data_IF_267344379479
#
_entry.id   IF_267344379479
#
_cell.length_a   1.000
_cell.length_b   1.000
_cell.length_c   1.000
_cell.angle_alpha   90.00
_cell.angle_beta   90.00
_cell.angle_gamma   90.00
#
_symmetry.space_group_name_H-M   'P 1'
#
loop_
_entity.id
_entity.type
_entity.pdbx_description
1 polymer ?
#
# COMPACT_ATOMS: atom_id res chain seq x y z
N UNK A 1 -45.63 -4.09 29.25
CA UNK A 1 -46.03 -4.53 28.48
C UNK A 1 -47.21 -5.78 29.73
N UNK A 2 -46.35 -6.63 30.73
CA UNK A 2 -47.06 -7.65 31.83
C UNK A 2 -48.14 -7.05 32.03
N UNK A 3 -48.01 -5.34 32.71
CA UNK A 3 -49.71 -5.10 32.88
C UNK A 3 -50.71 -5.14 31.84
N UNK A 4 -50.46 -5.07 30.16
CA UNK A 4 -51.38 -4.81 29.77
C UNK A 4 -52.23 -6.20 29.45
N UNK A 5 -51.33 -7.25 29.30
CA UNK A 5 -51.58 -8.46 28.88
C UNK A 5 -52.72 -9.20 30.31
N UNK A 6 -51.99 -8.66 31.33
CA UNK A 6 -53.24 -8.68 32.72
C UNK A 6 -54.22 -8.52 32.20
N UNK A 7 -54.58 -7.12 32.00
CA UNK A 7 -55.77 -6.41 31.84
C UNK A 7 -56.55 -7.22 31.04
N UNK A 8 -56.23 -7.35 29.61
CA UNK A 8 -56.42 -7.65 28.53
C UNK A 8 -57.53 -9.47 28.81
N UNK A 9 -56.86 -9.99 29.66
CA UNK A 9 -56.68 -11.91 30.29
C UNK A 9 -57.99 -11.39 30.34
N UNK A 10 -57.79 -10.49 32.03
CA UNK A 10 -59.55 -10.20 32.83
C UNK A 10 -60.72 -9.71 31.86
N UNK A 11 -60.28 -8.81 30.86
CA UNK A 11 -61.47 -8.38 30.00
C UNK A 11 -62.21 -9.23 29.47
N UNK A 12 -61.05 -9.97 28.85
CA UNK A 12 -61.69 -11.36 28.00
C UNK A 12 -62.53 -12.29 29.07
N UNK A 13 -62.22 -12.64 30.42
CA UNK A 13 -63.09 -13.11 31.38
C UNK A 13 -64.18 -12.60 31.74
N UNK A 14 -63.74 -11.60 31.98
CA UNK A 14 -65.26 -10.81 32.50
C UNK A 14 -66.35 -10.42 31.52
N UNK A 15 -65.90 -9.98 30.16
CA UNK A 15 -66.56 -9.85 28.98
C UNK A 15 -66.37 -10.24 27.37
N UNK A 16 -66.55 -11.29 27.11
CA UNK A 16 -66.03 -12.45 25.98
C UNK A 16 -65.97 -11.40 24.53
N UNK A 17 -67.40 -10.83 24.69
CA UNK A 17 -67.51 -10.41 23.52
C UNK A 17 -66.55 -8.77 23.22
N UNK A 18 -66.87 -8.37 24.11
CA UNK A 18 -65.66 -6.79 24.34
C UNK A 18 -64.68 -7.05 24.28
N UNK A 19 -63.87 -8.13 25.35
CA UNK A 19 -62.30 -8.58 25.55
C UNK A 19 -61.84 -9.55 24.10
N UNK A 20 -62.55 -10.34 23.72
CA UNK A 20 -61.57 -10.62 22.21
C UNK A 20 -60.92 -9.54 21.51
N UNK A 21 -61.74 -8.58 21.22
CA UNK A 21 -60.75 -7.45 20.33
C UNK A 21 -60.20 -6.59 20.71
N UNK A 22 -60.00 -6.71 21.94
CA UNK A 22 -59.18 -5.86 23.08
C UNK A 22 -57.81 -6.34 22.71
N UNK A 23 -57.91 -7.93 23.33
CA UNK A 23 -56.88 -8.94 23.39
C UNK A 23 -56.31 -9.11 22.28
N UNK A 24 -56.90 -9.32 21.00
CA UNK A 24 -56.04 -9.20 19.81
C UNK A 24 -55.44 -8.12 19.18
N UNK A 25 -55.88 -7.04 20.00
CA UNK A 25 -54.95 -5.80 19.87
C UNK A 25 -53.58 -5.81 20.45
N UNK A 26 -54.06 -5.95 21.90
CA UNK A 26 -53.06 -5.97 22.80
C UNK A 26 -51.68 -7.38 22.26
N UNK A 27 -52.23 -8.14 21.99
CA UNK A 27 -51.32 -9.48 21.30
C UNK A 27 -50.29 -8.77 20.05
N UNK A 28 -51.53 -7.67 18.63
CA UNK A 28 -50.52 -7.18 17.73
C UNK A 28 -49.84 -6.14 18.23
N UNK A 29 -49.73 -4.91 19.20
CA UNK A 29 -48.97 -4.07 19.43
C UNK A 29 -47.55 -5.11 20.24
N UNK A 30 -47.77 -6.55 20.83
CA UNK A 30 -46.80 -6.47 21.62
C UNK A 30 -45.75 -7.51 20.85
N UNK A 31 -46.34 -8.19 19.80
CA UNK A 31 -45.57 -8.19 18.47
C UNK A 31 -44.90 -7.45 17.76
N UNK A 32 -45.55 -6.12 17.60
CA UNK A 32 -45.07 -4.92 16.82
C UNK A 32 -43.73 -4.26 17.87
N UNK A 33 -44.11 -4.94 19.05
CA UNK A 33 -43.08 -3.64 20.04
C UNK A 33 -41.81 -4.59 20.32
N UNK A 34 -42.15 -6.60 20.06
CA UNK A 34 -41.12 -6.82 20.33
C UNK A 34 -39.94 -7.16 18.76
N UNK A 35 -41.12 -7.04 17.37
CA UNK A 35 -39.88 -7.11 16.29
C UNK A 35 -38.91 -5.43 16.38
N UNK A 36 -39.64 -4.85 16.90
CA UNK A 36 -38.95 -2.85 16.89
C UNK A 36 -37.46 -3.17 17.73
N UNK A 37 -37.79 -3.92 19.37
CA UNK A 37 -36.61 -3.99 20.33
C UNK A 37 -35.46 -5.25 19.04
N UNK A 38 -36.06 -6.23 18.61
CA UNK A 38 -35.30 -6.96 17.92
C UNK A 38 -34.64 -6.50 16.54
N UNK A 39 -34.92 -5.32 15.75
CA UNK A 39 -34.68 -4.56 15.02
C UNK A 39 -33.67 -3.43 15.37
N UNK A 40 -33.81 -2.89 17.01
CA UNK A 40 -32.97 -2.13 17.58
C UNK A 40 -31.97 -2.92 17.80
N UNK A 41 -32.04 -4.16 18.44
CA UNK A 41 -30.56 -4.97 18.91
C UNK A 41 -29.78 -5.25 17.43
N UNK A 42 -30.35 -5.61 16.34
CA UNK A 42 -29.85 -5.97 14.77
C UNK A 42 -28.78 -4.52 14.91
N UNK A 43 -29.33 -3.66 14.40
CA UNK A 43 -28.57 -2.14 14.30
C UNK A 43 -27.91 -1.52 15.04
N UNK A 44 -28.30 -1.88 16.76
CA UNK A 44 -26.84 -1.83 17.66
C UNK A 44 -25.55 -2.34 17.31
N UNK A 45 -25.91 -3.94 17.03
CA UNK A 45 -25.30 -4.96 16.87
C UNK A 45 -24.39 -4.71 15.55
N UNK A 46 -24.98 -3.93 14.37
CA UNK A 46 -24.49 -3.84 13.06
C UNK A 46 -23.11 -2.66 13.31
N UNK A 47 -24.03 -1.59 14.10
CA UNK A 47 -23.26 -0.34 14.69
C UNK A 47 -21.91 -0.92 14.72
N UNK A 48 -21.71 -1.83 15.99
CA UNK A 48 -20.98 -2.20 16.52
C UNK A 48 -19.67 -3.12 15.58
N UNK A 49 -20.40 -3.61 14.69
CA UNK A 49 -19.40 -4.21 14.12
C UNK A 49 -18.65 -2.94 12.63
N UNK A 50 -19.41 -1.82 12.42
CA UNK A 50 -19.05 -0.83 11.70
C UNK A 50 -17.97 -0.22 12.72
N UNK A 51 -18.17 -0.37 13.38
CA UNK A 51 -16.62 0.51 14.21
C UNK A 51 -15.59 0.02 14.01
N UNK A 52 -15.85 -1.80 14.68
CA UNK A 52 -14.12 -2.23 14.59
C UNK A 52 -13.73 -2.46 13.22
N UNK A 53 -14.65 -2.19 12.14
CA UNK A 53 -14.20 -2.19 10.72
C UNK A 53 -13.49 -0.98 10.63
N UNK A 54 -13.96 0.25 10.75
CA UNK A 54 -13.22 1.67 11.07
C UNK A 54 -11.91 1.47 11.45
N UNK A 55 -11.84 0.97 12.90
CA UNK A 55 -10.79 1.26 13.41
C UNK A 55 -9.52 0.41 13.05
N UNK A 56 -9.83 -1.08 11.89
CA UNK A 56 -9.48 -1.81 11.26
C UNK A 56 -8.52 -1.13 9.85
N UNK A 57 -9.44 -0.24 9.11
CA UNK A 57 -9.26 0.22 8.32
C UNK A 57 -8.15 1.46 8.52
N UNK A 58 -8.61 2.30 9.94
CA UNK A 58 -7.33 3.08 10.02
C UNK A 58 -6.05 2.75 10.40
N UNK A 59 -6.25 1.60 10.93
CA UNK A 59 -4.89 0.67 11.47
C UNK A 59 -3.88 0.71 10.30
N UNK A 60 -4.65 -0.15 9.20
CA UNK A 60 -4.22 -0.07 7.90
C UNK A 60 -4.15 1.07 7.09
N UNK A 61 -4.61 2.15 7.30
CA UNK A 61 -4.31 3.18 6.24
C UNK A 61 -2.82 3.77 6.88
N UNK A 62 -2.93 3.64 8.19
CA UNK A 62 -1.55 4.76 8.51
C UNK A 62 -0.34 3.48 8.25
N UNK A 63 -0.21 2.37 8.18
CA UNK A 63 0.71 1.23 7.30
C UNK A 63 0.73 1.64 5.74
N UNK A 64 -0.50 2.23 5.02
CA UNK A 64 -0.19 1.99 3.86
C UNK A 64 0.69 3.66 3.24
N UNK A 65 -0.06 4.20 3.80
CA UNK A 65 0.27 5.73 4.02
C UNK A 65 1.45 6.42 4.79
N UNK A 66 2.06 5.66 5.61
CA UNK A 66 3.46 5.87 5.92
C UNK A 66 4.15 4.82 5.73
N UNK A 67 4.59 4.41 4.34
CA UNK A 67 5.83 3.41 4.62
C UNK A 67 6.62 3.31 4.60
N UNK A 68 7.71 2.62 4.97
CA UNK A 68 9.27 3.29 5.49
C UNK A 68 9.85 3.53 3.95
N UNK A 69 10.98 4.32 3.79
CA UNK A 69 11.90 5.01 2.54
C UNK A 69 12.28 3.50 1.72
N UNK A 70 12.19 4.23 0.36
CA UNK A 70 12.69 3.03 -0.25
C UNK A 70 13.89 2.97 -0.22
N UNK A 71 14.69 1.37 -0.45
CA UNK A 71 15.93 1.47 -1.11
C UNK A 71 15.85 0.55 -2.25
N UNK A 72 16.61 1.21 -3.10
CA UNK A 72 16.81 0.60 -4.72
C UNK A 72 17.52 -0.98 -4.31
N UNK A 73 17.46 -1.57 -3.29
CA UNK A 73 18.49 -2.68 -2.75
C UNK A 73 17.26 -4.38 -3.36
N UNK A 74 17.28 -4.97 -4.33
CA UNK A 74 16.37 -5.79 -4.50
C UNK A 74 15.92 -7.07 -3.33
N UNK A 75 16.88 -6.87 -2.41
CA UNK A 75 16.35 -7.76 -1.39
C UNK A 75 15.48 -6.92 -0.61
N UNK A 76 15.42 -5.20 -0.65
CA UNK A 76 14.33 -4.69 0.41
C UNK A 76 13.13 -4.36 -0.46
N UNK A 77 13.36 -4.26 -1.51
CA UNK A 77 12.00 -3.92 -2.58
C UNK A 77 11.41 -5.08 -2.47
N UNK A 78 11.94 -6.68 -2.56
CA UNK A 78 11.44 -7.60 -1.71
C UNK A 78 10.57 -8.13 -0.77
N UNK A 79 11.39 -7.21 0.09
CA UNK A 79 10.53 -7.09 1.36
C UNK A 79 9.21 -6.00 1.36
N UNK A 80 9.22 -4.94 0.97
CA UNK A 80 8.64 -4.17 1.18
C UNK A 80 7.26 -4.87 0.31
N UNK A 81 7.38 -5.41 -1.23
CA UNK A 81 6.23 -6.40 -1.98
C UNK A 81 5.75 -6.68 -0.43
N UNK A 82 6.64 -7.82 0.03
CA UNK A 82 5.75 -8.98 0.85
C UNK A 82 4.93 -8.10 1.74
N UNK A 83 5.53 -6.98 2.36
CA UNK A 83 5.11 -6.25 3.81
C UNK A 83 3.09 -5.89 2.83
N UNK A 84 3.52 -5.43 1.86
CA UNK A 84 2.45 -4.68 1.25
C UNK A 84 1.18 -6.08 0.66
N UNK A 85 2.02 -6.87 -0.23
CA UNK A 85 1.16 -7.90 -0.08
C UNK A 85 0.30 -8.56 1.02
N UNK A 86 0.75 -8.31 1.97
CA UNK A 86 0.07 -8.82 3.32
C UNK A 86 -0.82 -7.71 3.69
N UNK A 87 -0.69 -6.53 3.54
CA UNK A 87 -1.47 -5.21 3.76
C UNK A 87 -2.97 -5.46 2.82
N UNK A 88 -2.46 -5.92 1.58
CA UNK A 88 -3.57 -5.73 0.69
C UNK A 88 -4.28 -7.45 1.03
N UNK A 89 -3.87 -8.61 1.55
CA UNK A 89 -4.44 -10.06 1.82
C UNK A 89 -5.68 -9.16 3.25
N UNK A 90 -4.97 -8.50 4.19
CA UNK A 90 -6.03 -7.50 5.44
C UNK A 90 -6.90 -7.02 4.69
N UNK A 91 -6.90 -6.39 3.64
CA UNK A 91 -7.89 -5.46 2.78
C UNK A 91 -8.91 -6.07 2.11
N UNK A 92 -8.37 -7.84 1.60
CA UNK A 92 -9.69 -8.30 1.02
C UNK A 92 -10.71 -8.68 2.05
N UNK A 93 -9.93 -9.64 2.87
CA UNK A 93 -10.56 -9.82 4.26
C UNK A 93 -11.53 -8.75 4.99
N UNK A 94 -11.37 -7.74 4.85
CA UNK A 94 -12.21 -6.21 5.48
C UNK A 94 -13.05 -6.24 4.18
N UNK A 95 -13.07 -6.18 3.20
CA UNK A 95 -13.99 -6.21 1.86
C UNK A 95 -14.93 -6.84 2.17
N UNK A 96 -14.79 -7.74 1.91
CA UNK A 96 -15.71 -9.34 2.30
C UNK A 96 -16.56 -8.98 3.74
N UNK A 97 -15.93 -8.13 4.82
CA UNK A 97 -16.48 -8.06 5.94
C UNK A 97 -17.77 -6.86 6.20
N UNK A 98 -16.91 -5.66 5.26
CA UNK A 98 -17.92 -4.68 4.90
C UNK A 98 -19.05 -5.37 3.80
N UNK A 99 -18.97 -6.00 3.18
CA UNK A 99 -20.23 -6.40 2.10
C UNK A 99 -21.30 -7.41 2.89
N UNK A 100 -20.60 -8.23 3.74
CA UNK A 100 -21.70 -8.43 5.35
C UNK A 100 -22.61 -7.38 5.35
N UNK A 101 -21.49 -6.76 6.22
CA UNK A 101 -22.25 -5.19 6.86
C UNK A 101 -23.34 -4.50 5.77
N UNK A 102 -23.26 -4.76 4.52
CA UNK A 102 -24.26 -3.94 3.12
C UNK A 102 -24.85 -4.96 3.62
N UNK A 103 -24.75 -5.77 2.78
CA UNK A 103 -26.04 -7.18 2.53
C UNK A 103 -27.15 -7.24 4.13
N UNK A 104 -26.58 -6.82 5.71
CA UNK A 104 -27.34 -7.18 6.33
C UNK A 104 -27.72 -5.98 6.89
N UNK A 105 -27.35 -4.76 6.39
CA UNK A 105 -27.66 -3.32 6.46
C UNK A 105 -29.39 -3.17 5.81
N UNK A 106 -28.80 -3.56 4.71
CA UNK A 106 -29.66 -3.45 3.40
C UNK A 106 -31.25 -4.29 4.23
N UNK A 107 -31.13 -5.57 4.12
CA UNK A 107 -31.80 -6.64 5.08
C UNK A 107 -32.41 -5.94 6.47
N UNK A 108 -32.40 -5.28 6.50
CA UNK A 108 -32.43 -4.36 7.95
C UNK A 108 -33.23 -3.53 7.54
N UNK A 109 -33.00 -2.73 6.88
CA UNK A 109 -33.15 -1.83 6.06
C UNK A 109 -34.93 -1.81 5.65
N UNK A 110 -34.86 -3.28 4.83
CA UNK A 110 -35.77 -3.55 4.20
C UNK A 110 -37.14 -4.21 5.02
N UNK A 111 -36.63 -5.03 6.63
CA UNK A 111 -37.86 -5.36 7.26
C UNK A 111 -38.41 -4.29 8.38
N UNK A 112 -37.62 -3.27 8.36
CA UNK A 112 -37.69 -1.49 9.16
C UNK A 112 -38.76 -0.66 7.98
N UNK A 113 -38.48 -0.85 6.70
CA UNK A 113 -39.32 -0.35 5.60
C UNK A 113 -41.08 -1.37 5.56
N UNK A 114 -41.27 -2.27 5.63
CA UNK A 114 -42.45 -3.02 5.79
C UNK A 114 -43.19 -2.84 6.97
N UNK A 115 -42.20 -2.62 8.18
CA UNK A 115 -42.86 -1.77 8.96
C UNK A 115 -43.54 -0.26 9.19
N UNK A 116 -43.13 0.29 8.31
CA UNK A 116 -43.18 1.70 8.00
C UNK A 116 -44.66 2.18 7.50
N UNK A 117 -45.03 1.22 7.13
CA UNK A 117 -46.75 0.70 7.04
C UNK A 117 -47.30 1.21 7.98
N UNK A 118 -47.49 0.87 9.52
CA UNK A 118 -47.58 0.96 10.13
C UNK A 118 -47.41 1.87 11.19
N UNK A 119 -45.58 2.09 11.48
CA UNK A 119 -45.34 3.25 12.46
C UNK A 119 -44.46 4.67 11.85
N UNK A 120 -45.68 4.94 10.71
CA UNK A 120 -45.00 6.33 10.09
C UNK A 120 -44.68 7.62 11.14
N UNK A 121 -45.32 7.43 12.34
CA UNK A 121 -44.96 8.38 13.13
C UNK A 121 -43.85 8.06 13.86
N UNK A 122 -43.46 6.75 14.63
CA UNK A 122 -42.55 6.81 15.80
C UNK A 122 -41.04 6.37 15.58
N UNK A 123 -40.61 6.21 13.70
CA UNK A 123 -39.47 5.99 13.72
C UNK A 123 -38.81 7.34 13.18
N UNK A 124 -37.82 8.20 13.71
CA UNK A 124 -37.36 8.83 13.17
C UNK A 124 -36.12 8.91 11.63
N UNK A 125 -36.63 9.06 10.84
CA UNK A 125 -36.12 9.12 9.44
C UNK A 125 -34.63 8.84 9.31
N UNK A 126 -34.11 9.04 10.50
CA UNK A 126 -32.58 9.40 10.65
C UNK A 126 -31.74 7.62 10.52
N UNK A 127 -32.39 7.07 11.74
CA UNK A 127 -31.62 5.91 11.66
C UNK A 127 -31.28 4.65 10.69
N UNK A 128 -32.74 4.93 9.53
CA UNK A 128 -32.19 3.98 8.26
C UNK A 128 -31.21 4.81 7.32
N UNK A 129 -31.51 5.96 7.54
CA UNK A 129 -30.00 6.77 6.17
C UNK A 129 -28.62 6.58 6.92
N UNK A 130 -28.79 6.36 8.47
CA UNK A 130 -27.40 6.73 9.16
C UNK A 130 -26.48 5.08 8.97
N UNK A 131 -27.19 4.12 8.84
CA UNK A 131 -26.63 2.51 8.41
C UNK A 131 -25.89 2.60 6.96
N UNK A 132 -27.04 3.18 6.39
CA UNK A 132 -26.34 3.25 4.48
C UNK A 132 -25.21 4.21 4.82
N UNK A 133 -25.18 5.65 5.33
CA UNK A 133 -24.32 6.65 4.91
C UNK A 133 -22.98 5.98 5.25
N UNK A 134 -23.00 5.52 6.51
CA UNK A 134 -21.62 4.99 7.22
C UNK A 134 -21.26 3.74 5.90
N UNK A 135 -22.05 2.58 6.16
CA UNK A 135 -21.82 1.83 5.20
C UNK A 135 -20.96 1.84 3.79
N UNK A 136 -21.55 2.95 3.15
CA UNK A 136 -21.45 3.37 1.86
C UNK A 136 -19.52 4.73 2.19
N UNK A 137 -19.69 5.18 3.82
CA UNK A 137 -18.09 5.98 3.61
C UNK A 137 -17.23 4.45 3.74
N UNK A 138 -17.33 3.70 4.47
CA UNK A 138 -16.65 2.73 4.89
C UNK A 138 -15.87 1.91 3.78
N UNK A 139 -16.93 1.48 2.53
CA UNK A 139 -16.70 1.07 1.25
C UNK A 139 -15.85 1.87 0.74
N UNK A 140 -16.44 3.23 1.00
CA UNK A 140 -15.65 4.60 0.28
C UNK A 140 -13.74 4.42 0.89
N UNK A 141 -13.99 4.76 1.80
CA UNK A 141 -12.22 4.44 2.58
C UNK A 141 -11.52 3.35 2.10
N UNK A 142 -12.35 1.93 2.23
CA UNK A 142 -11.50 0.76 1.90
C UNK A 142 -11.50 0.55 0.45
N UNK A 143 -12.17 1.01 -0.49
CA UNK A 143 -11.81 1.43 -1.99
C UNK A 143 -10.63 1.85 -2.11
N UNK A 144 -10.91 3.38 -1.45
CA UNK A 144 -9.64 4.07 -1.59
C UNK A 144 -8.14 3.67 -1.30
N UNK A 145 -7.91 2.90 -0.36
CA UNK A 145 -7.08 2.43 0.31
C UNK A 145 -6.46 1.22 -0.51
N UNK A 146 -7.14 0.62 -0.72
CA UNK A 146 -7.17 -0.69 -1.59
C UNK A 146 -6.41 -0.36 -3.39
N UNK A 147 -7.16 0.89 -3.31
CA UNK A 147 -6.40 1.36 -4.83
C UNK A 147 -4.57 1.46 -4.60
N UNK A 148 -4.64 2.38 -3.41
CA UNK A 148 -3.36 3.35 -3.00
C UNK A 148 -2.50 1.71 -2.87
N UNK A 149 -3.39 0.49 -2.28
CA UNK A 149 -1.86 -0.25 -2.06
C UNK A 149 -1.78 -1.30 -2.83
N UNK A 150 -2.76 -1.72 -4.08
CA UNK A 150 -2.53 -1.95 -5.56
C UNK A 150 -1.33 -1.21 -6.15
N UNK A 151 -1.62 0.54 -6.65
CA UNK A 151 -0.77 1.21 -7.04
C UNK A 151 0.59 1.19 -6.74
N UNK A 152 0.81 1.21 -4.84
CA UNK A 152 1.88 0.97 -4.27
C UNK A 152 2.70 -0.64 -4.92
N UNK A 153 1.53 -1.36 -5.03
CA UNK A 153 2.37 -3.05 -5.14
C UNK A 153 2.94 -2.75 -6.72
N UNK A 154 2.54 -2.45 -7.92
CA UNK A 154 2.95 -2.35 -9.00
C UNK A 154 3.63 -1.12 -8.98
N UNK A 155 4.12 -0.78 -8.52
CA UNK A 155 5.49 0.45 -8.96
C UNK A 155 6.38 -0.48 -7.47
N UNK A 156 6.44 -0.99 -6.83
CA UNK A 156 7.21 -1.67 -6.25
C UNK A 156 7.77 -2.87 -7.14
N UNK A 157 7.22 -3.62 -7.57
CA UNK A 157 7.31 -4.45 -9.02
C UNK A 157 7.95 -3.55 -10.09
N UNK A 158 7.49 -2.75 -10.54
CA UNK A 158 8.14 -2.08 -11.91
C UNK A 158 9.79 -1.93 -11.38
N UNK A 159 10.13 -1.35 -10.06
CA UNK A 159 11.53 -0.58 -8.97
C UNK A 159 11.95 -2.32 -8.87
N UNK A 160 11.84 -3.26 -8.95
CA UNK A 160 12.76 -4.43 -8.85
C UNK A 160 13.30 -4.83 -9.74
N UNK A 161 11.79 -4.86 -10.71
CA UNK A 161 12.74 -5.13 -11.96
C UNK A 161 13.48 -4.14 -12.33
N UNK A 162 13.39 -2.70 -12.41
CA UNK A 162 14.48 -1.85 -12.76
C UNK A 162 16.06 -2.26 -12.11
N UNK A 163 15.84 -2.55 -10.73
CA UNK A 163 16.53 -2.64 -9.83
C UNK A 163 17.81 -4.18 -9.99
N UNK A 164 17.10 -5.18 -10.19
CA UNK A 164 17.36 -6.38 -10.95
C UNK A 164 18.32 -5.94 -12.06
N UNK A 165 17.40 -5.18 -12.93
CA UNK A 165 18.07 -4.91 -14.32
C UNK A 165 19.70 -4.43 -14.04
N UNK A 166 19.88 -2.95 -13.30
CA UNK A 166 20.68 -2.71 -13.04
C UNK A 166 22.01 -3.41 -12.08
N UNK A 167 21.41 -4.26 -11.11
CA UNK A 167 22.19 -4.56 -10.64
C UNK A 167 23.14 -6.06 -11.13
N UNK A 168 22.60 -6.59 -12.04
CA UNK A 168 22.51 -7.85 -12.67
C UNK A 168 23.67 -7.35 -13.80
N UNK A 169 23.19 -5.90 -14.76
CA UNK A 169 24.17 -5.12 -15.86
C UNK A 169 25.34 -4.91 -15.32
N UNK A 170 25.18 -4.18 -13.99
CA UNK A 170 26.65 -3.81 -13.21
C UNK A 170 27.65 -4.92 -12.72
N UNK A 171 27.29 -6.26 -12.41
CA UNK A 171 27.71 -7.38 -12.37
C UNK A 171 28.64 -8.11 -13.49
N UNK A 172 27.50 -7.92 -14.48
CA UNK A 172 28.06 -8.44 -15.97
C UNK A 172 29.10 -7.77 -16.14
N UNK A 173 28.84 -5.91 -16.38
CA UNK A 173 29.90 -5.38 -16.67
C UNK A 173 31.31 -5.70 -15.73
N UNK A 174 31.16 -5.45 -14.43
CA UNK A 174 32.22 -5.69 -13.63
C UNK A 174 33.39 -7.34 -14.14
N UNK A 175 32.63 -8.05 -14.68
CA UNK A 175 33.09 -9.49 -14.89
C UNK A 175 34.15 -9.21 -16.29
N UNK A 176 33.26 -8.63 -17.29
CA UNK A 176 33.68 -8.28 -18.64
C UNK A 176 34.28 -7.27 -18.77
N UNK A 177 34.43 -6.42 -18.11
CA UNK A 177 36.15 -5.46 -17.75
C UNK A 177 37.38 -6.25 -17.15
N UNK A 178 37.07 -7.08 -16.09
CA UNK A 178 38.30 -7.82 -15.63
C UNK A 178 38.51 -8.87 -16.37
N UNK A 179 38.01 -9.47 -17.34
CA UNK A 179 38.04 -10.61 -18.85
C UNK A 179 39.40 -8.97 -19.34
N UNK A 180 38.67 -8.24 -19.90
CA UNK A 180 39.38 -7.41 -20.97
C UNK A 180 40.83 -6.82 -20.16
N UNK A 181 40.85 -6.80 -19.11
CA UNK A 181 41.81 -6.16 -18.10
C UNK A 181 43.20 -7.39 -18.56
N UNK A 182 42.87 -8.38 -18.13
CA UNK A 182 43.57 -9.54 -18.22
C UNK A 182 44.15 -9.74 -19.34
N UNK A 183 43.22 -9.77 -20.63
CA UNK A 183 43.63 -10.16 -22.03
C UNK A 183 44.35 -8.80 -22.42
N UNK A 184 44.01 -7.47 -21.55
CA UNK A 184 45.18 -6.42 -22.22
C UNK A 184 46.67 -7.17 -21.40
N UNK A 185 46.97 -7.43 -19.87
CA UNK A 185 48.29 -8.06 -19.54
C UNK A 185 48.51 -9.01 -20.37
N UNK A 186 47.79 -9.88 -21.03
CA UNK A 186 48.30 -11.29 -21.70
C UNK A 186 48.70 -10.62 -22.63
N UNK A 187 48.54 -9.28 -23.30
CA UNK A 187 49.33 -8.66 -24.32
C UNK A 187 50.27 -8.33 -24.57
N UNK A 188 50.41 -7.91 -23.17
CA UNK A 188 51.67 -7.26 -22.36
C UNK A 188 52.65 -8.10 -22.30
N UNK A 189 52.50 -9.58 -22.00
CA UNK A 189 53.50 -10.64 -21.85
C UNK A 189 53.53 -11.12 -23.03
N UNK A 190 53.11 -11.34 -23.78
CA UNK A 190 53.17 -12.04 -25.22
C UNK A 190 53.87 -11.03 -25.85
N UNK A 191 55.36 -11.83 -26.26
CA UNK A 191 56.50 -11.41 -26.75
C UNK A 191 56.14 -10.50 -28.79
N UNK A 192 56.67 -10.90 -29.39
CA UNK A 192 56.55 -10.29 -31.15
C UNK A 192 55.54 -11.29 -31.86
N UNK A 193 54.92 -12.48 -31.69
CA UNK A 193 54.37 -13.10 -31.99
C UNK A 193 52.95 -12.23 -32.17
N UNK A 194 52.41 -13.49 -33.26
CA UNK A 194 50.79 -12.72 -33.69
C UNK A 194 49.83 -12.57 -32.25
N UNK A 195 49.84 -11.41 -31.66
CA UNK A 195 48.81 -10.96 -30.91
C UNK A 195 47.90 -10.74 -31.35
N UNK A 196 46.65 -10.39 -30.79
CA UNK A 196 45.01 -9.72 -30.85
C UNK A 196 45.42 -8.60 -31.01
N UNK A 197 44.84 -8.51 -32.00
CA UNK A 197 45.31 -7.19 -32.99
C UNK A 197 44.47 -5.94 -32.09
N UNK A 198 45.28 -4.85 -32.27
CA UNK A 198 44.94 -3.38 -31.31
C UNK A 198 43.41 -3.20 -31.91
N UNK A 199 42.83 -3.81 -33.11
CA UNK A 199 41.43 -3.47 -33.44
C UNK A 199 40.45 -4.14 -33.09
N UNK A 200 40.97 -5.80 -32.33
CA UNK A 200 39.73 -6.51 -31.26
C UNK A 200 39.57 -5.32 -29.78
N UNK A 201 41.01 -5.19 -29.47
CA UNK A 201 40.99 -4.31 -27.84
C UNK A 201 39.64 -3.03 -27.94
N UNK A 202 39.81 -2.35 -29.54
CA UNK A 202 39.16 -1.19 -29.60
C UNK A 202 37.75 -1.47 -30.06
N UNK A 203 37.70 -2.40 -30.10
CA UNK A 203 35.92 -3.15 -30.93
C UNK A 203 35.62 -3.77 -28.99
N UNK A 204 36.20 -4.03 -28.33
CA UNK A 204 35.91 -4.44 -26.43
C UNK A 204 35.25 -3.33 -26.16
N UNK A 205 36.65 -2.53 -26.07
CA UNK A 205 36.11 -1.27 -25.25
C UNK A 205 35.13 -0.66 -25.54
N UNK A 206 34.83 -0.34 -27.27
CA UNK A 206 33.33 0.34 -27.77
C UNK A 206 32.41 -0.17 -27.16
N UNK A 207 32.09 -1.59 -26.90
CA UNK A 207 31.39 -2.50 -26.12
C UNK A 207 30.97 -1.91 -24.99
N UNK A 208 32.36 -2.17 -24.38
CA UNK A 208 32.30 -1.61 -23.12
C UNK A 208 31.59 -0.37 -22.72
N UNK A 209 32.31 0.55 -23.54
CA UNK A 209 31.54 1.70 -23.19
C UNK A 209 29.59 2.13 -23.18
N UNK A 210 29.49 0.88 -24.75
CA UNK A 210 27.91 0.96 -24.65
C UNK A 210 26.75 0.48 -23.79
N UNK A 211 27.59 -0.66 -23.03
CA UNK A 211 27.08 -1.35 -22.21
C UNK A 211 26.80 -0.62 -20.54
N UNK A 212 28.21 0.26 -20.28
CA UNK A 212 28.21 1.49 -19.64
C UNK A 212 27.04 2.62 -19.36
N UNK A 213 27.15 3.35 -21.02
CA UNK A 213 26.16 4.09 -20.89
C UNK A 213 24.50 3.67 -20.79
N UNK A 214 23.93 2.11 -21.51
CA UNK A 214 22.72 1.80 -21.07
C UNK A 214 22.46 1.57 -19.72
N UNK A 215 23.46 1.27 -18.88
CA UNK A 215 23.46 1.09 -17.16
C UNK A 215 23.69 2.36 -16.87
N UNK A 216 23.88 3.56 -17.29
CA UNK A 216 24.11 4.87 -17.03
C UNK A 216 22.52 5.34 -16.84
N UNK A 217 21.17 4.92 -18.25
CA UNK A 217 20.08 5.27 -18.53
C UNK A 217 19.71 4.65 -17.42
N UNK A 218 19.88 3.19 -17.31
CA UNK A 218 18.83 2.50 -15.58
C UNK A 218 19.17 2.72 -14.75
N UNK A 219 20.40 3.43 -14.38
CA UNK A 219 20.71 3.91 -12.86
C UNK A 219 19.77 5.47 -12.76
N UNK A 220 20.15 6.27 -14.20
CA UNK A 220 19.01 7.61 -13.96
C UNK A 220 17.40 7.25 -13.75
N UNK A 221 16.92 6.00 -14.59
CA UNK A 221 15.46 5.88 -14.56
C UNK A 221 15.38 5.46 -12.71
N UNK A 222 16.23 4.07 -12.22
CA UNK A 222 15.80 3.97 -11.11
C UNK A 222 16.04 5.30 -10.10
N UNK A 223 16.92 5.67 -10.03
CA UNK A 223 16.61 7.24 -9.70
C UNK A 223 15.74 7.99 -9.81
N UNK A 224 15.04 8.25 -10.36
CA UNK A 224 13.80 9.04 -10.86
C UNK A 224 12.64 8.32 -9.97
N UNK A 225 12.62 6.92 -10.30
CA UNK A 225 11.35 6.22 -10.00
C UNK A 225 11.39 5.98 -8.03
N UNK A 226 12.39 5.87 -7.35
CA UNK A 226 12.56 6.27 -6.30
C UNK A 226 12.00 7.44 -5.22
N UNK A 227 12.48 8.66 -6.58
CA UNK A 227 12.74 10.06 -5.74
C UNK A 227 11.16 10.86 -6.21
N UNK A 228 9.92 10.02 -6.85
CA UNK A 228 8.59 10.63 -7.10
C UNK A 228 7.69 9.99 -5.36
N UNK A 229 8.43 8.87 -4.66
CA UNK A 229 7.41 8.75 -4.28
C UNK A 229 7.88 8.86 -2.55
N UNK A 230 9.08 9.62 -2.27
CA UNK A 230 9.41 10.60 -1.02
C UNK A 230 8.66 11.81 -0.78
N UNK A 231 8.12 11.89 -1.64
CA UNK A 231 6.50 13.09 -1.93
C UNK A 231 5.77 12.46 -0.82
N UNK A 232 5.37 12.98 0.35
CA UNK A 232 4.73 12.51 1.01
C UNK A 232 2.96 12.42 0.22
N UNK A 233 2.24 11.50 0.19
CA UNK A 233 1.03 11.91 -1.09
C UNK A 233 0.13 13.32 -0.68
N UNK A 234 0.19 14.10 -1.18
CA UNK A 234 -0.05 15.07 -1.02
C UNK A 234 -1.32 15.02 -0.31
N UNK A 235 -1.93 15.19 1.27
CA UNK A 235 -3.02 15.48 1.52
C UNK A 235 -3.58 16.70 1.03
N UNK A 236 -4.55 17.24 0.47
CA UNK A 236 -5.47 17.94 0.28
C UNK A 236 -5.54 19.10 1.16
N UNK A 237 -4.60 19.47 1.74
CA UNK A 237 -5.22 20.23 3.38
C UNK A 237 -3.90 20.94 3.66
N UNK A 238 -4.16 21.74 2.88
CA UNK A 238 -3.00 23.25 2.78
C UNK A 238 -2.31 23.38 4.60
N UNK A 239 -1.64 23.16 5.62
CA UNK A 239 -0.57 23.99 5.58
C UNK A 239 0.71 23.00 6.28
N UNK A 240 1.10 23.37 6.50
CA UNK A 240 2.72 23.04 7.52
C UNK A 240 3.52 21.91 5.83
N UNK A 241 3.96 22.38 5.25
CA UNK A 241 5.19 21.61 4.68
C UNK A 241 6.25 22.94 5.11
N UNK A 242 6.93 22.91 6.25
CA UNK A 242 8.62 23.35 6.22
C UNK A 242 9.35 22.59 6.91
N UNK A 243 10.62 22.58 6.10
CA UNK A 243 11.76 21.73 7.56
C UNK A 243 12.23 20.44 6.65
N UNK A 244 12.95 19.69 5.89
CA UNK A 244 13.90 18.88 5.81
C UNK A 244 14.02 17.81 5.89
N UNK A 245 15.82 16.58 6.02
CA UNK A 245 16.17 16.86 5.37
C UNK A 245 16.56 15.60 4.93
N UNK A 246 17.52 15.02 3.71
CA UNK A 246 18.57 14.21 3.78
C UNK A 246 18.67 12.86 3.72
N UNK A 247 18.91 11.85 2.72
CA UNK A 247 19.36 10.79 2.69
C UNK A 247 21.05 10.62 2.74
N UNK A 248 21.33 9.86 3.62
CA UNK A 248 22.75 9.59 3.77
C UNK A 248 22.94 7.85 3.05
N UNK A 249 24.18 8.22 1.97
CA UNK A 249 24.35 7.27 1.50
C UNK A 249 25.80 6.07 1.78
N UNK A 250 24.83 5.22 2.14
CA UNK A 250 26.09 3.95 2.71
C UNK A 250 26.05 3.03 1.29
N UNK A 251 27.48 3.25 0.86
CA UNK A 251 27.78 2.19 -0.43
C UNK A 251 27.20 0.36 -0.33
N UNK A 252 27.75 -0.08 -1.22
CA UNK A 252 26.81 -1.16 -1.38
C UNK A 252 28.11 -2.54 -0.19
N UNK A 253 27.13 -3.25 -0.46
CA UNK A 253 27.42 -4.37 0.98
C UNK A 253 28.25 -5.20 0.28
N UNK A 254 29.68 -5.03 1.35
CA UNK A 254 30.90 -5.90 0.79
C UNK A 254 30.75 -7.37 0.79
N UNK A 255 30.45 -7.79 -0.85
CA UNK A 255 30.66 -9.25 -0.75
C UNK A 255 31.26 -9.64 -1.73
N UNK A 256 32.69 -9.18 -2.10
CA UNK A 256 33.94 -9.30 -3.13
C UNK A 256 34.89 -8.58 -2.60
N UNK A 257 35.26 -8.98 -1.54
CA UNK A 257 36.66 -8.49 -1.39
C UNK A 257 37.59 -9.48 -0.10
N UNK A 258 38.04 -10.63 -1.23
CA UNK A 258 38.67 -11.27 -0.79
C UNK A 258 40.21 -11.54 -2.23
N UNK A 259 40.42 -10.86 -2.57
CA UNK A 259 41.49 -11.28 -3.96
C UNK A 259 42.24 -10.20 -4.16
N UNK A 260 42.65 -9.30 -3.32
CA UNK A 260 43.61 -8.18 -3.79
C UNK A 260 45.21 -8.19 -2.65
N UNK A 261 45.82 -9.93 -3.06
CA UNK A 261 47.17 -9.40 -2.15
C UNK A 261 48.11 -8.28 -3.02
N UNK A 262 48.26 -7.69 -2.10
CA UNK A 262 50.02 -6.63 -2.12
C UNK A 262 50.42 -6.63 -3.57
N UNK A 263 50.61 -5.84 -3.98
CA UNK A 263 51.90 -5.05 -5.38
C UNK A 263 52.11 -3.53 -5.10
N UNK A 264 53.27 -3.33 -5.02
CA UNK A 264 53.66 -2.05 -4.89
C UNK A 264 54.12 -1.31 -6.44
N UNK A 265 53.30 -0.44 -6.47
CA UNK A 265 54.03 0.28 -7.74
C UNK A 265 53.39 0.73 -8.87
N UNK A 266 52.59 1.57 -8.15
CA UNK A 266 52.02 2.66 -9.64
C UNK A 266 51.30 3.81 -9.24
N UNK A 267 52.20 5.18 -9.30
CA UNK A 267 51.91 6.03 -8.77
C UNK A 267 50.66 6.96 -10.07
N UNK A 268 49.58 6.76 -9.75
CA UNK A 268 48.81 7.90 -9.90
C UNK A 268 48.91 9.33 -10.31
N UNK A 269 49.45 9.64 -11.41
CA UNK A 269 49.75 11.64 -11.53
C UNK A 269 48.52 12.09 -11.12
N UNK A 270 48.09 12.93 -10.45
CA UNK A 270 47.20 13.87 -9.98
C UNK A 270 47.44 14.88 -11.30
N UNK A 271 45.91 15.43 -11.57
CA UNK A 271 46.26 16.53 -12.61
C UNK A 271 46.28 17.98 -11.33
N UNK A 272 47.47 18.80 -12.08
CA UNK A 272 47.54 19.83 -11.87
C UNK A 272 46.36 20.85 -11.72
N UNK A 273 46.04 21.47 -10.76
CA UNK A 273 45.41 22.52 -10.70
C UNK A 273 45.94 23.70 -11.32
N UNK A 274 45.64 24.57 -12.56
CA UNK A 274 46.55 25.31 -13.27
C UNK A 274 45.96 26.93 -12.46
N UNK A 275 46.25 27.23 -11.49
CA UNK A 275 45.69 28.83 -10.73
C UNK A 275 46.66 29.62 -11.91
N UNK A 276 45.42 30.69 -12.74
CA UNK A 276 45.78 31.76 -13.72
C UNK A 276 45.02 32.77 -12.59
N UNK A 277 46.14 33.90 -12.25
CA UNK A 277 46.58 34.84 -12.01
C UNK A 277 46.66 35.93 -12.53
N UNK A 278 46.55 37.11 -12.70
CA UNK A 278 46.92 38.52 -13.26
C UNK A 278 47.82 38.50 -14.64
N UNK A 279 47.36 39.40 -15.23
CA UNK A 279 47.95 41.18 -15.39
C UNK A 279 46.56 41.65 -16.60
N UNK A 280 45.95 42.75 -16.32
CA UNK A 280 46.72 43.84 -15.91
C UNK A 280 46.74 45.21 -17.11
N UNK A 281 45.97 45.85 -17.46
CA UNK A 281 46.17 47.24 -17.75
C UNK A 281 44.62 47.53 -18.00
#
# INVERSE_FOLDING_TARGET
MGKLQRISAQLAELSPEQGAPFQQRCQAVEEQYSAIREHVRQASTLMGRMDLLLECLERLQSRVENPPAVRAEAAHLREQISENSLALGELEKLGVALETVRSQGAELLARLGCLAGTLQALMPVSGPAVIQERTEQLLGQWSCLRSRGEERQSWLRGLLVLADQFWQGLADLTVTLADTQQMVLDLEEAGPDPSPTPQALREEIDSLQGELDTLGVLGSELMSSCGELDRPGVPRSLDEVSDGPCWGWAGPPQACGAVLGTAPGVRLLSPKTVTGSECGA
#
